data_IF_756097771333
#
_entry.id   IF_756097771333
#
_cell.length_a   1.000
_cell.length_b   1.000
_cell.length_c   1.000
_cell.angle_alpha   90.00
_cell.angle_beta   90.00
_cell.angle_gamma   90.00
#
_symmetry.space_group_name_H-M   'P 1'
#
loop_
_entity.id
_entity.type
_entity.pdbx_description
1 polymer ?
#
# COMPACT_ATOMS: atom_id res chain seq x y z
N UNK A 1 0.64 21.19 34.74
CA UNK A 1 1.83 20.14 34.33
C UNK A 1 1.44 18.81 33.90
N UNK A 2 0.48 17.86 34.45
CA UNK A 2 -0.35 16.41 34.07
C UNK A 2 -1.30 16.92 32.69
N UNK A 3 -2.25 17.44 32.41
CA UNK A 3 -2.90 17.86 31.43
C UNK A 3 -2.12 18.58 30.40
N UNK A 4 -1.41 19.03 30.36
CA UNK A 4 -0.24 19.46 29.15
C UNK A 4 0.11 18.04 28.91
N UNK A 5 1.17 17.26 29.52
CA UNK A 5 1.56 16.17 29.08
C UNK A 5 0.79 15.19 28.67
N UNK A 6 -0.65 15.16 29.13
CA UNK A 6 -1.34 14.34 28.47
C UNK A 6 -2.15 14.33 27.55
N UNK A 7 -1.82 15.82 27.08
CA UNK A 7 -2.50 16.81 25.71
C UNK A 7 -1.67 15.99 24.63
N UNK A 8 -0.23 16.31 25.11
CA UNK A 8 1.13 15.61 24.15
C UNK A 8 1.01 14.27 23.62
N UNK A 9 0.66 14.00 24.31
CA UNK A 9 1.12 12.49 24.39
C UNK A 9 -0.37 11.56 23.39
N UNK A 10 -1.26 12.01 23.86
CA UNK A 10 -2.61 12.00 22.63
C UNK A 10 -2.47 12.96 21.82
N UNK A 11 -1.73 13.87 21.21
CA UNK A 11 -1.94 14.55 19.89
C UNK A 11 -0.57 13.76 19.08
N UNK A 12 0.63 13.29 19.83
CA UNK A 12 1.60 12.06 19.53
C UNK A 12 0.74 10.84 18.50
N UNK A 13 -0.23 10.05 19.50
CA UNK A 13 -0.90 9.10 18.99
C UNK A 13 -1.46 9.32 17.85
N UNK A 14 -2.50 10.50 18.42
CA UNK A 14 -3.00 10.65 16.61
C UNK A 14 -2.57 10.52 15.45
N UNK A 15 -1.57 11.40 15.61
CA UNK A 15 -0.38 11.56 14.54
C UNK A 15 0.54 10.35 13.72
N UNK A 16 0.19 9.92 14.89
CA UNK A 16 1.06 8.90 14.59
C UNK A 16 -0.13 7.32 13.87
N UNK A 17 -1.20 6.88 13.93
CA UNK A 17 -2.11 6.53 13.66
C UNK A 17 -2.72 7.32 12.84
N UNK A 18 -2.72 8.70 12.52
CA UNK A 18 -3.28 9.09 11.15
C UNK A 18 -2.51 9.06 10.21
N UNK A 19 -0.74 9.06 10.23
CA UNK A 19 -0.18 8.25 9.09
C UNK A 19 -0.03 7.13 8.85
N UNK A 20 -0.50 6.27 9.65
CA UNK A 20 -0.46 4.68 9.36
C UNK A 20 -1.92 4.11 9.03
N UNK A 21 -3.04 4.95 9.28
CA UNK A 21 -4.13 4.26 9.04
C UNK A 21 -4.98 4.87 7.49
N UNK A 22 -4.65 6.09 7.63
CA UNK A 22 -5.60 7.39 7.20
C UNK A 22 -5.52 7.25 5.63
N UNK A 23 -6.11 7.17 4.39
CA UNK A 23 -5.55 6.51 2.98
C UNK A 23 -5.28 7.79 2.15
N UNK A 24 -4.43 7.38 1.12
CA UNK A 24 -3.82 8.41 0.54
C UNK A 24 -4.76 8.14 -1.02
N UNK A 25 -4.99 9.83 -1.15
CA UNK A 25 -6.11 10.27 -2.19
C UNK A 25 -5.19 9.60 -3.42
N UNK A 26 -6.56 9.31 -4.44
CA UNK A 26 -5.88 9.40 -5.58
C UNK A 26 -5.18 7.75 -5.94
N UNK A 27 -5.60 6.92 -5.22
CA UNK A 27 -4.72 5.59 -5.16
C UNK A 27 -6.16 4.79 -5.42
N UNK A 28 -6.02 4.02 -6.37
CA UNK A 28 -7.32 3.05 -6.36
C UNK A 28 -7.03 1.09 -6.54
N UNK A 29 -8.14 0.92 -6.03
CA UNK A 29 -7.67 -0.81 -5.90
C UNK A 29 -8.28 -1.45 -7.59
N UNK A 30 -7.66 -1.54 -8.26
CA UNK A 30 -7.29 -2.54 -9.45
C UNK A 30 -7.16 -3.88 -9.53
N UNK A 31 -7.78 -4.13 -9.99
CA UNK A 31 -7.89 -6.15 -10.76
C UNK A 31 -6.60 -6.66 -10.83
N UNK A 32 -5.89 -7.71 -10.59
CA UNK A 32 -4.84 -7.82 -10.98
C UNK A 32 -4.80 -8.71 -12.43
N UNK A 33 -6.46 -8.50 -13.07
CA UNK A 33 -5.85 -8.82 -14.41
C UNK A 33 -5.39 -7.55 -15.40
N UNK A 34 -6.00 -6.63 -14.38
CA UNK A 34 -5.80 -5.14 -15.62
C UNK A 34 -4.51 -4.88 -15.44
N UNK A 35 -3.99 -4.94 -14.16
CA UNK A 35 -2.25 -4.71 -13.67
C UNK A 35 -1.74 -5.43 -14.47
N UNK A 36 -1.68 -6.67 -15.01
CA UNK A 36 -0.90 -7.64 -15.38
C UNK A 36 -1.07 -7.35 -17.19
N UNK A 37 -2.09 -6.71 -17.37
CA UNK A 37 -1.79 -6.48 -19.27
C UNK A 37 -1.73 -5.20 -19.00
N UNK A 38 -1.38 -4.34 -18.33
CA UNK A 38 -0.61 -3.04 -17.95
C UNK A 38 0.70 -3.04 -18.75
N UNK A 39 0.88 -2.43 -20.00
CA UNK A 39 2.27 -2.66 -20.67
C UNK A 39 3.00 -1.53 -20.10
N UNK A 40 4.44 -1.96 -19.68
CA UNK A 40 5.42 -0.53 -19.08
C UNK A 40 5.18 -0.40 -17.42
N UNK A 41 4.14 -1.12 -16.72
CA UNK A 41 3.57 -1.22 -15.79
C UNK A 41 4.74 -1.54 -14.87
N UNK A 42 5.62 -1.39 -13.51
CA UNK A 42 6.30 -1.42 -12.85
C UNK A 42 5.53 -2.52 -11.17
N UNK A 43 5.27 -3.62 -11.38
CA UNK A 43 4.11 -4.42 -10.39
C UNK A 43 4.93 -4.48 -9.54
N UNK A 44 4.72 -4.01 -7.92
CA UNK A 44 5.95 -3.61 -7.03
C UNK A 44 4.76 -4.75 -5.94
N UNK A 45 5.21 -5.62 -5.36
CA UNK A 45 4.56 -6.70 -4.44
C UNK A 45 5.47 -6.56 -3.48
N UNK A 46 4.61 -5.88 -2.18
CA UNK A 46 5.32 -5.13 -0.83
C UNK A 46 4.98 -6.46 0.08
N UNK A 47 4.52 -7.58 0.18
CA UNK A 47 4.21 -8.58 0.68
C UNK A 47 5.45 -9.52 1.08
N UNK A 48 5.32 -9.92 2.42
CA UNK A 48 6.60 -10.33 3.29
C UNK A 48 7.28 -11.91 2.11
N UNK A 49 8.65 -11.65 2.28
CA UNK A 49 9.23 -13.10 1.10
C UNK A 49 8.28 -14.41 0.98
N UNK A 50 7.91 -14.91 2.67
CA UNK A 50 7.39 -16.18 2.54
C UNK A 50 6.13 -16.39 1.85
N UNK A 51 5.18 -15.28 2.24
CA UNK A 51 4.18 -15.33 1.56
C UNK A 51 3.92 -14.95 -0.06
N UNK A 52 5.03 -14.40 -0.73
CA UNK A 52 5.36 -13.67 -2.11
C UNK A 52 5.55 -14.92 -2.94
N UNK A 53 6.51 -15.79 -2.31
CA UNK A 53 7.43 -17.02 -2.53
C UNK A 53 6.05 -18.01 -2.68
N UNK A 54 5.48 -18.70 -1.67
CA UNK A 54 4.17 -19.58 -1.84
C UNK A 54 3.27 -18.92 -2.74
N UNK A 55 2.97 -17.97 -3.13
CA UNK A 55 1.52 -17.09 -3.90
C UNK A 55 2.58 -17.01 -5.03
N UNK A 56 2.80 -16.75 -5.82
CA UNK A 56 4.05 -15.82 -6.48
C UNK A 56 2.89 -15.64 -7.21
N UNK A 57 3.43 -14.14 -8.19
CA UNK A 57 2.24 -13.49 -9.37
C UNK A 57 3.43 -12.87 -10.52
N UNK A 58 3.69 -13.40 -11.53
CA UNK A 58 4.35 -13.15 -13.06
C UNK A 58 4.36 -11.84 -12.84
N UNK A 59 5.44 -11.74 -13.12
CA UNK A 59 6.01 -10.04 -13.45
C UNK A 59 5.97 -9.20 -12.26
N UNK A 60 6.11 -9.50 -11.56
CA UNK A 60 6.00 -8.67 -10.08
C UNK A 60 7.16 -8.57 -9.47
N UNK A 61 7.92 -7.32 -8.72
CA UNK A 61 9.10 -7.41 -8.32
C UNK A 61 8.89 -7.37 -6.72
N UNK A 62 9.12 -8.19 -5.75
CA UNK A 62 8.73 -8.44 -4.35
C UNK A 62 9.82 -7.37 -3.78
N UNK A 63 9.53 -6.76 -3.05
CA UNK A 63 10.40 -5.88 -2.19
C UNK A 63 9.37 -5.89 -0.71
N UNK A 64 9.62 -6.05 -0.09
CA UNK A 64 8.57 -6.69 1.24
C UNK A 64 8.72 -4.98 1.66
N UNK A 65 7.56 -4.83 2.40
CA UNK A 65 7.19 -3.66 3.17
C UNK A 65 8.75 -3.03 4.20
N UNK A 66 9.11 -4.28 4.78
CA UNK A 66 10.42 -3.88 5.96
C UNK A 66 11.53 -3.79 4.89
N UNK A 67 11.51 -3.65 3.59
CA UNK A 67 12.76 -3.39 2.88
C UNK A 67 12.85 -2.37 1.94
N UNK A 68 11.55 -2.17 1.35
CA UNK A 68 10.96 -0.83 0.86
C UNK A 68 11.77 0.34 0.94
N UNK A 69 12.45 0.81 2.30
CA UNK A 69 13.10 1.94 2.57
C UNK A 69 14.54 2.00 1.97
N UNK A 70 15.01 0.49 2.28
CA UNK A 70 16.36 1.03 1.09
C UNK A 70 16.56 0.60 0.00
N UNK A 71 15.49 -0.21 -0.33
CA UNK A 71 15.34 -0.58 -2.29
C UNK A 71 14.52 0.10 -2.90
N UNK A 72 14.10 0.96 -2.59
CA UNK A 72 13.37 1.80 -3.82
C UNK A 72 13.65 2.63 -4.80
N UNK A 73 15.25 2.75 -4.54
CA UNK A 73 15.69 3.61 -5.75
C UNK A 73 15.81 3.36 -7.38
N UNK A 74 15.45 1.81 -7.02
CA UNK A 74 15.41 1.26 -9.03
C UNK A 74 13.41 1.41 -9.67
N UNK A 75 12.59 2.46 -8.61
CA UNK A 75 11.59 2.58 -9.33
C UNK A 75 11.62 3.94 -9.87
N UNK A 76 12.48 4.47 -9.87
CA UNK A 76 12.45 6.40 -10.58
C UNK A 76 11.52 6.16 -11.59
N UNK A 77 10.88 7.13 -12.26
CA UNK A 77 10.59 7.57 -13.42
C UNK A 77 8.98 5.84 -13.77
N UNK A 78 8.81 5.22 -12.79
CA UNK A 78 7.97 3.76 -13.42
C UNK A 78 6.48 4.55 -12.77
N UNK A 79 5.63 3.81 -13.91
CA UNK A 79 4.39 3.50 -13.09
C UNK A 79 3.81 2.42 -12.23
N UNK A 80 4.42 3.09 -10.87
CA UNK A 80 3.58 1.43 -10.10
C UNK A 80 2.46 1.59 -9.87
N UNK A 81 2.13 -0.19 -9.60
CA UNK A 81 1.08 -0.90 -9.48
C UNK A 81 1.48 -1.58 -8.00
N UNK A 82 0.97 -1.18 -6.72
CA UNK A 82 1.06 -2.11 -5.00
C UNK A 82 0.52 -3.66 -5.36
N UNK A 83 1.13 -4.35 -4.88
CA UNK A 83 0.46 -5.74 -4.69
C UNK A 83 1.18 -5.58 -2.99
N UNK A 84 -0.56 -6.03 -2.22
CA UNK A 84 -0.30 -6.20 -0.43
C UNK A 84 -1.08 -7.20 -0.11
N UNK A 85 -0.64 -7.67 1.16
CA UNK A 85 -1.78 -8.19 1.85
C UNK A 85 -2.76 -7.89 2.59
N UNK A 86 -2.98 -6.12 2.98
CA UNK A 86 -3.90 -5.74 3.83
C UNK A 86 -3.40 -4.07 3.08
N UNK A 87 -4.70 -3.15 3.59
CA UNK A 87 -4.87 -2.03 3.02
C UNK A 87 -3.88 -0.97 3.67
N UNK A 88 -3.23 -1.01 4.85
CA UNK A 88 -2.50 -0.49 6.09
C UNK A 88 -1.33 -0.36 5.08
N UNK A 89 -0.68 -1.66 4.91
CA UNK A 89 0.56 -1.76 4.15
C UNK A 89 0.67 -0.87 2.84
N UNK A 90 -0.51 -0.77 1.96
CA UNK A 90 -1.02 0.03 0.90
C UNK A 90 -0.60 1.59 1.18
N UNK A 91 -1.53 2.04 2.52
CA UNK A 91 -1.42 3.28 2.75
C UNK A 91 0.17 3.54 2.96
N UNK A 92 0.72 3.18 4.13
CA UNK A 92 2.94 3.60 4.54
C UNK A 92 3.12 2.72 3.18
N UNK A 93 3.03 2.14 2.20
CA UNK A 93 4.16 2.04 1.69
C UNK A 93 3.83 3.18 0.15
N UNK A 94 2.66 3.45 -0.11
CA UNK A 94 2.01 4.03 -0.90
C UNK A 94 2.51 6.02 -0.64
N UNK A 95 2.46 6.25 1.17
CA UNK A 95 2.38 7.80 1.52
C UNK A 95 4.24 7.44 1.17
N UNK A 96 5.34 6.70 1.84
CA UNK A 96 5.94 6.79 1.49
C UNK A 96 6.96 6.87 -0.37
N UNK A 97 6.32 6.39 -0.68
CA UNK A 97 6.42 6.16 -2.37
C UNK A 97 6.48 8.04 -3.03
N UNK A 98 5.31 8.09 -2.94
CA UNK A 98 4.98 9.30 -3.64
C UNK A 98 5.45 10.80 -2.65
N UNK A 99 5.86 10.31 -1.23
CA UNK A 99 6.81 11.98 -0.92
C UNK A 99 8.00 11.20 -1.36
N UNK A 100 8.70 10.35 -2.34
CA UNK A 100 10.17 10.28 -2.73
C UNK A 100 9.72 10.20 -4.51
N UNK A 101 8.67 10.99 -5.05
CA UNK A 101 8.96 11.49 -6.27
C UNK A 101 8.04 10.36 -7.40
N UNK A 102 7.56 8.90 -6.58
CA UNK A 102 7.57 8.08 -6.92
C UNK A 102 6.04 8.02 -7.45
N UNK A 103 5.34 7.56 -8.72
CA UNK A 103 4.02 7.28 -8.82
C UNK A 103 3.15 5.89 -9.32
N UNK A 104 2.59 6.40 -8.46
CA UNK A 104 1.43 5.54 -7.79
C UNK A 104 0.32 5.54 -8.56
N UNK A 105 -0.26 4.38 -9.56
CA UNK A 105 -1.27 3.92 -10.59
C UNK A 105 -2.76 3.10 -9.67
N UNK A 106 -1.90 2.71 -8.99
CA UNK A 106 -3.25 1.81 -8.12
C UNK A 106 -2.55 0.65 -7.17
N UNK A 107 -3.44 0.06 -6.76
CA UNK A 107 -3.05 -1.34 -5.85
C UNK A 107 -3.78 -2.75 -6.16
N UNK A 108 -3.64 -3.76 -5.98
CA UNK A 108 -4.33 -4.47 -5.45
C UNK A 108 -4.14 -5.55 -4.26
N UNK A 109 -4.88 -6.10 -3.32
CA UNK A 109 -5.17 -6.87 -2.01
C UNK A 109 -5.00 -8.34 -2.33
N UNK A 110 -4.17 -8.99 -1.71
CA UNK A 110 -4.22 -10.32 -2.04
C UNK A 110 -4.43 -10.65 -1.24
N UNK A 111 -5.73 -12.25 -1.17
CA UNK A 111 -5.85 -12.81 0.33
C UNK A 111 -4.87 -13.69 0.36
N UNK A 112 -4.97 -13.57 2.18
CA UNK A 112 -3.98 -14.81 2.88
C UNK A 112 -5.08 -16.02 3.34
N UNK A 113 -4.79 -17.10 2.61
CA UNK A 113 -5.24 -18.56 2.94
C UNK A 113 -6.12 -18.74 3.66
N UNK A 114 -5.26 -18.72 4.87
CA UNK A 114 -5.55 -18.59 6.38
C UNK A 114 -5.46 -17.49 7.31
N UNK A 115 -6.52 -16.21 6.47
CA UNK A 115 -6.50 -14.75 7.51
C UNK A 115 -7.89 -14.49 6.97
N UNK A 116 -8.67 -14.72 8.18
CA UNK A 116 -10.00 -14.32 7.77
C UNK A 116 -10.00 -12.40 7.74
N UNK A 117 -9.03 -11.77 6.66
CA UNK A 117 -8.88 -10.71 6.76
C UNK A 117 -10.63 -9.94 6.48
N UNK A 118 -11.04 -8.70 6.63
CA UNK A 118 -12.44 -8.23 5.99
C UNK A 118 -11.78 -7.79 4.63
N UNK A 119 -12.35 -8.79 4.07
CA UNK A 119 -11.59 -8.78 2.13
C UNK A 119 -12.55 -7.54 1.84
N UNK A 120 -11.22 -6.56 2.10
CA UNK A 120 -11.76 -5.55 0.27
C UNK A 120 -11.19 -6.20 -0.75
N UNK A 121 -11.80 -7.09 -1.35
CA UNK A 121 -11.60 -7.40 -2.65
C UNK A 121 -12.09 -6.17 -3.17
N UNK A 122 -11.52 -6.07 -4.45
CA UNK A 122 -11.94 -4.72 -5.75
C UNK A 122 -13.66 -4.85 -6.12
N UNK A 123 -14.55 -5.67 -5.16
CA UNK A 123 -15.81 -5.49 -5.15
C UNK A 123 -16.33 -4.26 -4.36
N UNK A 124 -17.31 -3.65 -5.23
CA UNK A 124 -17.64 -2.25 -5.20
C UNK A 124 -16.87 -1.04 -4.77
N UNK A 125 -16.60 -0.34 -6.13
CA UNK A 125 -15.75 0.87 -6.55
C UNK A 125 -16.64 2.18 -5.51
N UNK A 126 -17.39 1.42 -4.26
CA UNK A 126 -17.54 2.69 -3.12
C UNK A 126 -17.10 3.00 -2.04
N UNK A 127 -16.03 1.91 -1.35
CA UNK A 127 -15.63 2.08 -0.36
C UNK A 127 -14.13 2.44 0.02
N UNK A 128 -13.73 2.91 -1.22
CA UNK A 128 -12.19 3.13 -0.77
C UNK A 128 -12.25 4.74 -1.22
N UNK A 129 -13.29 5.96 -0.25
CA UNK A 129 -12.61 7.19 -0.14
C UNK A 129 -11.58 8.10 -0.58
N UNK A 130 -11.08 7.63 -1.83
CA UNK A 130 -9.76 8.76 -2.15
C UNK A 130 -11.04 9.46 -3.01
N UNK A 131 -11.18 10.97 -2.17
CA UNK A 131 -11.95 12.33 -2.57
C UNK A 131 -11.09 12.41 -3.47
N UNK A 132 -12.01 12.30 -5.12
CA UNK A 132 -11.66 13.00 -6.17
C UNK A 132 -11.85 14.74 -6.46
N UNK A 133 -10.55 15.11 -5.57
CA UNK A 133 -10.74 16.63 -6.61
C UNK A 133 -10.99 16.90 -7.87
#
# INVERSE_FOLDING_TARGET
>A
MYFTIISVTILLKVYYLYRRHFPVKGIECIKLDKIVKTNNAYILDIRDYELAHHHQIKGTINIPLAYLKRNYRGLNEKNVYIIASNIVDVNISSRFLLRKGIKINGFYLIHHPNKKSNIQNCKNRRVIHGVHG
#
